data_IF_305708949429
#
_entry.id   IF_305708949429
#
_cell.length_a   1.000
_cell.length_b   1.000
_cell.length_c   1.000
_cell.angle_alpha   90.00
_cell.angle_beta   90.00
_cell.angle_gamma   90.00
#
_symmetry.space_group_name_H-M   'P 1'
#
loop_
_entity.id
_entity.type
_entity.pdbx_description
1 polymer ?
#
# COMPACT_ATOMS: atom_id res chain seq x y z
N UNK A 1 20.35 24.79 -12.46
CA UNK A 1 20.35 23.72 -10.74
C UNK A 1 18.86 23.76 -9.94
N UNK A 2 17.66 24.52 -10.13
CA UNK A 2 16.39 24.89 -9.62
C UNK A 2 15.61 23.44 -10.12
N UNK A 3 15.81 23.13 -11.22
CA UNK A 3 14.73 21.88 -11.89
C UNK A 3 15.18 20.57 -11.15
N UNK A 4 16.22 19.59 -11.15
CA UNK A 4 16.62 19.07 -10.09
C UNK A 4 16.69 18.68 -8.66
N UNK A 5 16.67 20.35 -7.75
CA UNK A 5 16.23 19.86 -6.49
C UNK A 5 14.42 19.43 -6.59
N UNK A 6 13.79 20.23 -7.51
CA UNK A 6 12.38 20.22 -7.47
C UNK A 6 12.00 18.75 -7.82
N UNK A 7 12.67 18.42 -8.61
CA UNK A 7 12.61 16.44 -9.40
C UNK A 7 12.73 16.12 -8.08
N UNK A 8 13.93 15.97 -7.48
CA UNK A 8 14.08 15.21 -6.27
C UNK A 8 13.30 15.01 -4.79
N UNK A 9 12.59 16.50 -4.59
CA UNK A 9 11.52 16.77 -3.75
C UNK A 9 10.24 15.99 -4.15
N UNK A 10 9.34 16.06 -5.27
CA UNK A 10 8.75 15.11 -5.80
C UNK A 10 8.91 14.00 -5.80
N UNK A 11 10.42 13.39 -6.05
CA UNK A 11 10.52 11.80 -5.81
C UNK A 11 10.16 11.29 -4.05
N UNK A 12 11.16 12.36 -3.62
CA UNK A 12 10.48 11.92 -1.66
C UNK A 12 8.90 12.45 -1.32
N UNK A 13 8.17 13.42 -1.85
CA UNK A 13 7.24 13.62 -1.42
C UNK A 13 5.78 12.91 -2.07
N UNK A 14 5.82 12.07 -3.16
CA UNK A 14 5.10 11.86 -3.88
C UNK A 14 4.86 10.49 -3.76
N UNK A 15 5.63 9.53 -3.49
CA UNK A 15 5.58 8.06 -2.52
C UNK A 15 5.18 8.03 -1.17
N UNK A 16 5.76 9.48 -0.28
CA UNK A 16 4.81 9.84 1.07
C UNK A 16 3.38 9.68 1.04
N UNK A 17 3.16 11.06 0.25
CA UNK A 17 2.10 11.56 0.11
C UNK A 17 1.45 10.44 -0.18
N UNK A 18 1.36 9.77 -1.07
CA UNK A 18 1.07 7.96 -1.99
C UNK A 18 0.81 7.14 -0.89
N UNK A 19 1.40 7.04 -0.06
CA UNK A 19 1.59 5.70 1.31
C UNK A 19 0.77 6.37 2.02
N UNK A 20 0.55 7.23 2.34
CA UNK A 20 -0.15 7.88 3.67
C UNK A 20 -1.74 8.05 3.47
N UNK A 21 -1.83 8.24 2.02
CA UNK A 21 -3.45 8.26 2.33
C UNK A 21 -3.84 6.64 1.65
N UNK A 22 -3.12 5.68 1.06
CA UNK A 22 -3.51 4.21 1.17
C UNK A 22 -3.49 3.65 2.78
N UNK A 23 -2.19 4.20 3.49
CA UNK A 23 -2.47 3.67 4.61
C UNK A 23 -4.21 3.94 5.60
N UNK A 24 -4.32 5.22 5.21
CA UNK A 24 -5.65 5.76 5.75
C UNK A 24 -7.02 5.15 4.74
N UNK A 25 -6.71 4.55 3.51
CA UNK A 25 -7.86 4.49 3.00
C UNK A 25 -7.61 2.67 3.30
N UNK A 26 -7.08 2.44 4.00
CA UNK A 26 -6.92 0.70 3.67
C UNK A 26 -7.21 0.47 5.38
N UNK A 27 -6.88 1.36 6.40
CA UNK A 27 -7.54 1.26 7.83
C UNK A 27 -8.94 1.44 7.82
N UNK A 28 -9.50 2.28 7.10
CA UNK A 28 -10.69 2.86 6.65
C UNK A 28 -11.51 1.71 6.20
N UNK A 29 -11.14 0.86 5.00
CA UNK A 29 -11.89 -0.60 4.41
C UNK A 29 -11.74 -1.52 5.66
N UNK A 30 -10.61 -1.16 6.29
CA UNK A 30 -10.26 -2.25 7.39
C UNK A 30 -11.82 -2.09 8.67
N UNK A 31 -11.53 -0.84 8.90
CA UNK A 31 -12.71 -0.71 9.87
C UNK A 31 -13.91 -0.66 9.34
N UNK A 32 -14.73 -0.40 8.48
CA UNK A 32 -15.79 -0.78 7.23
C UNK A 32 -16.15 -2.14 7.67
N UNK A 33 -15.15 -2.89 7.20
CA UNK A 33 -15.26 -4.95 7.07
C UNK A 33 -15.36 -4.86 9.02
N UNK A 34 -15.51 -4.34 9.61
CA UNK A 34 -15.24 -4.35 11.14
C UNK A 34 -16.49 -3.86 11.86
N UNK A 35 -17.44 -2.78 10.96
CA UNK A 35 -18.39 -2.18 11.80
C UNK A 35 -19.17 -3.61 12.33
N UNK A 36 -19.99 -2.88 13.44
CA UNK A 36 -21.10 -3.68 13.71
C UNK A 36 -22.42 -3.66 12.92
N UNK A 37 -22.80 -2.88 12.55
CA UNK A 37 -23.09 -2.34 11.29
C UNK A 37 -23.25 -3.69 9.98
N UNK A 38 -22.11 -4.14 10.02
CA UNK A 38 -21.63 -5.28 8.72
C UNK A 38 -22.13 -6.55 9.33
N UNK A 39 -22.18 -7.12 10.67
CA UNK A 39 -22.02 -7.75 11.09
C UNK A 39 -23.55 -8.18 12.00
N UNK A 40 -24.29 -7.41 11.62
CA UNK A 40 -25.97 -7.65 12.13
C UNK A 40 -26.72 -8.30 10.97
N UNK A 41 -27.20 -9.34 11.36
CA UNK A 41 -27.68 -10.71 10.07
C UNK A 41 -26.67 -11.17 9.53
N UNK A 42 -25.74 -11.38 9.85
CA UNK A 42 -24.77 -12.39 9.45
C UNK A 42 -24.95 -14.24 10.07
N UNK A 43 -25.03 -15.16 9.75
CA UNK A 43 -24.36 -16.28 10.52
C UNK A 43 -23.06 -16.22 11.09
N UNK A 44 -23.16 -17.67 12.08
CA UNK A 44 -21.90 -17.56 12.38
C UNK A 44 -20.60 -17.95 11.72
N UNK A 45 -21.20 -19.05 10.49
CA UNK A 45 -20.58 -19.23 9.76
C UNK A 45 -19.34 -17.94 8.43
N UNK A 46 -20.21 -17.17 8.31
CA UNK A 46 -19.80 -15.93 7.95
C UNK A 46 -19.11 -14.66 8.26
N UNK A 47 -19.67 -14.63 10.30
CA UNK A 47 -18.59 -14.20 11.00
C UNK A 47 -17.26 -14.94 10.91
N UNK A 48 -17.17 -16.23 10.88
CA UNK A 48 -15.69 -17.20 10.69
C UNK A 48 -15.14 -16.50 9.72
N UNK A 49 -15.32 -16.47 8.18
CA UNK A 49 -14.96 -16.32 6.88
C UNK A 49 -14.50 -14.82 7.23
N UNK A 50 -15.12 -13.63 7.63
CA UNK A 50 -15.01 -12.36 8.19
C UNK A 50 -13.89 -11.85 8.87
N UNK A 51 -13.75 -12.71 9.85
CA UNK A 51 -12.65 -12.84 10.33
C UNK A 51 -11.31 -13.39 9.75
N UNK A 52 -11.54 -14.30 8.82
CA UNK A 52 -10.51 -14.59 7.81
C UNK A 52 -10.10 -13.62 7.11
N UNK A 53 -10.80 -12.98 6.45
CA UNK A 53 -10.55 -11.89 5.46
C UNK A 53 -9.74 -10.96 6.62
N UNK A 54 -10.31 -10.77 7.28
CA UNK A 54 -9.72 -9.37 8.36
C UNK A 54 -7.91 -9.70 8.35
N UNK A 55 -7.79 -11.06 9.08
CA UNK A 55 -6.92 -11.36 9.14
C UNK A 55 -5.74 -11.63 7.72
N UNK A 56 -6.89 -11.79 6.61
CA UNK A 56 -5.65 -11.79 5.55
C UNK A 56 -5.37 -9.88 4.94
N UNK A 57 -5.85 -9.25 5.33
CA UNK A 57 -6.45 -8.10 5.33
C UNK A 57 -5.24 -6.95 6.02
N UNK A 58 -4.97 -6.90 7.35
CA UNK A 58 -4.22 -7.12 8.41
C UNK A 58 -2.78 -7.71 7.92
N UNK A 59 -2.52 -8.75 7.40
CA UNK A 59 -1.03 -9.09 6.92
C UNK A 59 -0.69 -8.62 5.62
N UNK A 60 -1.66 -7.85 4.85
CA UNK A 60 -1.18 -6.93 3.52
C UNK A 60 -0.90 -5.48 4.17
N UNK A 61 -1.63 -4.97 5.31
CA UNK A 61 -1.11 -4.09 5.78
C UNK A 61 0.05 -4.00 6.33
N UNK A 62 0.14 -5.02 7.31
CA UNK A 62 1.51 -4.94 7.88
C UNK A 62 2.75 -5.46 6.56
N UNK A 63 2.57 -5.71 5.82
CA UNK A 63 3.91 -6.50 4.82
C UNK A 63 3.83 -5.47 3.91
N UNK A 64 3.13 -4.42 3.81
CA UNK A 64 2.94 -2.49 2.88
C UNK A 64 3.71 -1.91 3.85
N UNK A 65 3.28 -1.71 5.06
CA UNK A 65 3.78 -0.95 5.95
C UNK A 65 5.75 -1.56 6.31
N UNK A 66 6.18 -2.89 5.81
CA UNK A 66 7.06 -3.64 6.45
C UNK A 66 8.09 -2.88 5.06
N UNK A 67 7.22 -3.21 3.79
CA UNK A 67 7.62 -2.95 2.32
C UNK A 67 8.11 -1.28 2.26
N UNK A 68 7.19 -0.57 2.72
CA UNK A 68 7.42 1.21 2.65
C UNK A 68 8.79 1.09 3.83
N UNK A 69 8.77 0.66 5.22
CA UNK A 69 9.99 0.58 5.70
C UNK A 69 11.27 0.05 5.11
N UNK A 70 11.52 -0.41 4.40
CA UNK A 70 12.56 -0.79 3.68
C UNK A 70 12.90 -0.32 2.64
N UNK A 71 11.64 0.12 1.86
CA UNK A 71 12.10 1.14 0.57
C UNK A 71 12.28 2.42 1.00
N UNK A 72 11.96 2.91 2.43
CA UNK A 72 12.90 4.40 2.72
C UNK A 72 14.02 4.26 2.47
N UNK A 73 15.06 3.46 3.31
CA UNK A 73 16.62 3.28 3.08
C UNK A 73 16.91 3.49 2.08
N UNK A 74 16.32 2.30 1.09
CA UNK A 74 16.94 1.68 -0.35
C UNK A 74 16.59 3.45 -1.42
N UNK A 75 15.50 4.17 -0.89
CA UNK A 75 15.22 5.54 -1.68
C UNK A 75 16.39 6.56 -0.94
N UNK A 76 16.80 6.43 -0.31
CA UNK A 76 17.80 7.23 0.64
C UNK A 76 19.32 7.01 -0.04
N UNK A 77 19.66 5.57 -0.30
CA UNK A 77 20.98 5.30 -0.71
C UNK A 77 20.73 5.38 -2.11
N UNK A 78 19.80 5.45 -3.03
CA UNK A 78 20.18 6.03 -4.55
C UNK A 78 19.59 7.20 -4.56
N UNK A 79 18.93 8.21 -3.89
CA UNK A 79 19.69 9.22 -3.78
C UNK A 79 20.49 9.60 -3.18
N UNK A 80 21.47 9.46 -2.26
CA UNK A 80 22.69 9.85 -1.91
C UNK A 80 23.64 9.46 -2.91
N UNK A 81 23.96 8.31 -3.68
CA UNK A 81 24.73 8.23 -4.75
C UNK A 81 24.30 8.81 -6.31
N UNK A 82 22.95 8.96 -6.70
CA UNK A 82 22.79 10.05 -7.68
C UNK A 82 23.19 11.55 -7.10
N UNK A 83 23.20 12.08 -5.93
CA UNK A 83 23.51 13.31 -5.64
C UNK A 83 25.23 13.68 -5.56
N UNK A 84 26.05 12.47 -4.93
CA UNK A 84 27.09 12.07 -5.63
C UNK A 84 28.03 11.95 -7.11
N UNK A 85 27.04 11.98 -8.02
CA UNK A 85 27.49 11.32 -9.10
C UNK A 85 27.86 10.26 -9.71
N UNK A 86 27.93 9.56 -8.35
CA UNK A 86 28.28 7.78 -8.66
C UNK A 86 27.48 7.28 -9.78
N UNK A 87 26.15 7.27 -9.67
CA UNK A 87 25.46 6.62 -10.24
C UNK A 87 24.55 7.95 -11.63
N UNK A 88 24.11 7.31 -12.68
CA UNK A 88 23.41 8.46 -13.13
C UNK A 88 22.13 8.73 -12.47
N UNK A 89 21.59 10.66 -12.39
CA UNK A 89 20.58 10.27 -11.75
C UNK A 89 19.04 10.01 -12.12
N UNK A 90 19.06 10.36 -13.50
CA UNK A 90 18.10 9.68 -14.30
C UNK A 90 17.49 8.02 -14.31
N UNK A 91 18.80 7.20 -14.35
CA UNK A 91 18.96 5.28 -13.58
C UNK A 91 18.18 5.49 -12.33
N UNK A 92 18.75 6.11 -11.41
CA UNK A 92 18.30 6.13 -10.25
C UNK A 92 16.38 6.75 -9.75
N UNK A 93 16.32 7.36 -10.49
CA UNK A 93 14.78 8.05 -10.07
C UNK A 93 14.08 6.92 -11.19
N UNK A 94 14.28 6.85 -11.79
CA UNK A 94 13.86 5.16 -12.82
C UNK A 94 13.21 4.17 -11.83
N UNK A 95 14.92 3.84 -11.55
CA UNK A 95 14.42 2.14 -10.77
C UNK A 95 13.68 2.63 -9.11
N UNK A 96 13.64 3.72 -8.74
CA UNK A 96 12.91 4.14 -8.04
C UNK A 96 11.09 3.99 -7.78
N UNK A 97 11.45 5.10 -9.39
CA UNK A 97 9.81 4.60 -10.01
C UNK A 97 8.93 3.34 -9.96
N UNK A 98 10.09 2.42 -10.18
CA UNK A 98 9.45 0.89 -10.72
C UNK A 98 9.46 0.40 -9.26
N UNK A 99 10.46 0.63 -8.71
CA UNK A 99 10.15 0.06 -6.81
C UNK A 99 9.06 0.50 -6.68
N UNK A 100 8.80 1.28 -6.58
CA UNK A 100 7.72 2.07 -6.19
C UNK A 100 6.16 1.42 -6.36
N UNK A 101 6.19 1.97 -8.26
CA UNK A 101 5.33 1.23 -8.91
C UNK A 101 4.89 -0.38 -8.58
N UNK A 102 5.65 -1.07 -8.14
CA UNK A 102 5.82 -2.37 -8.16
C UNK A 102 4.89 -2.65 -6.62
N UNK A 103 5.42 -1.79 -5.77
CA UNK A 103 5.07 -1.64 -4.35
C UNK A 103 3.42 -1.43 -4.46
N UNK A 104 3.37 -0.49 -4.85
CA UNK A 104 1.69 -0.13 -5.19
C UNK A 104 1.10 -0.73 -5.84
N UNK A 105 1.47 -1.46 -7.15
CA UNK A 105 0.35 -2.70 -7.71
C UNK A 105 0.11 -3.48 -6.46
N UNK A 106 1.20 -4.31 -5.28
CA UNK A 106 0.98 -4.35 -4.65
C UNK A 106 0.01 -4.50 -3.56
N UNK A 107 -0.19 -3.50 -3.44
CA UNK A 107 -0.61 -2.92 -2.38
C UNK A 107 -2.33 -2.38 -2.57
N UNK A 108 -2.44 -1.99 -4.10
CA UNK A 108 -3.78 -1.32 -4.14
C UNK A 108 -4.63 -2.70 -4.62
N UNK A 109 -3.65 -3.66 -5.59
CA UNK A 109 -4.41 -4.49 -6.14
C UNK A 109 -4.55 -5.81 -4.88
N UNK A 110 -3.67 -5.87 -3.67
CA UNK A 110 -3.61 -6.92 -2.83
C UNK A 110 -5.41 -6.54 -2.46
N UNK A 111 -5.54 -4.92 -2.09
CA UNK A 111 -6.48 -4.45 -0.86
C UNK A 111 -8.28 -4.44 -1.79
N UNK A 112 -7.60 -4.48 -3.20
CA UNK A 112 -9.07 -4.43 -3.97
C UNK A 112 -9.59 -5.35 -4.44
N UNK A 113 -8.85 -6.81 -4.31
CA UNK A 113 -8.72 -7.94 -4.63
C UNK A 113 -9.66 -8.81 -3.53
N UNK A 114 -9.03 -8.57 -1.63
CA UNK A 114 -9.19 -9.14 -0.80
C UNK A 114 -10.84 -8.61 -0.46
N UNK A 115 -11.00 -7.12 -1.19
CA UNK A 115 -12.22 -6.46 -0.80
C UNK A 115 -13.50 -7.22 -1.70
N UNK A 116 -13.19 -7.67 -2.85
CA UNK A 116 -13.90 -8.12 -4.13
C UNK A 116 -14.28 -9.55 -3.78
N UNK A 117 -13.26 -10.01 -3.19
CA UNK A 117 -13.78 -11.37 -2.42
C UNK A 117 -14.20 -11.63 -1.86
N UNK A 118 -14.40 -10.55 -0.75
CA UNK A 118 -15.12 -10.41 0.79
C UNK A 118 -16.56 -10.40 0.16
N UNK A 119 -16.64 -9.75 -0.81
CA UNK A 119 -18.11 -8.64 -1.53
C UNK A 119 -19.03 -9.74 -2.30
N UNK A 120 -18.17 -10.84 -2.95
CA UNK A 120 -18.61 -11.70 -3.49
C UNK A 120 -19.07 -13.06 -2.78
N UNK A 121 -18.14 -13.34 -1.75
CA UNK A 121 -18.45 -14.23 -0.94
C UNK A 121 -19.90 -14.04 0.09
N UNK A 122 -20.00 -12.34 0.10
CA UNK A 122 -21.17 -11.94 1.44
C UNK A 122 -22.21 -12.02 0.11
N UNK A 123 -22.25 -11.99 -0.81
CA UNK A 123 -23.28 -11.88 -1.82
C UNK A 123 -23.60 -13.79 -2.28
N UNK A 124 -22.69 -14.35 -2.22
CA UNK A 124 -23.32 -15.89 -2.19
C UNK A 124 -23.87 -16.41 -1.08
N UNK A 125 -24.04 -15.71 -0.10
CA UNK A 125 -24.45 -16.39 1.33
C UNK A 125 -25.66 -15.82 1.74
N UNK A 126 -26.37 -15.18 0.60
CA UNK A 126 -27.88 -14.64 1.00
C UNK A 126 -28.41 -15.59 -0.25
#
# INVERSE_FOLDING_TARGET
MPYENIIQFYAYVTPFLGATQFIVLGVWLGLMLLSPATLEGLTEEQIAKLRSYRRRYVRILLRSIFGFVVLLPISGFFLWTATRHITSPSGSYILLGILYGLWWVYLVGGILFTAWQCLEELREGQ
#
